data_IF_243980657785
#
_entry.id   IF_243980657785
#
_cell.length_a   1.000
_cell.length_b   1.000
_cell.length_c   1.000
_cell.angle_alpha   90.00
_cell.angle_beta   90.00
_cell.angle_gamma   90.00
#
_symmetry.space_group_name_H-M   'P 1'
#
loop_
_entity.id
_entity.type
_entity.pdbx_description
1 polymer ?
#
# COMPACT_ATOMS: atom_id res chain seq x y z
N UNK A 1 -16.84 -5.01 -5.14
CA UNK A 1 -15.76 -4.05 -5.39
C UNK A 1 -16.15 -3.37 -6.36
N UNK A 2 -16.59 -2.94 -7.94
CA UNK A 2 -16.52 -2.22 -8.89
C UNK A 2 -17.00 -1.22 -8.59
N UNK A 3 -17.76 -1.29 -8.34
CA UNK A 3 -18.91 -0.10 -7.90
C UNK A 3 -18.17 0.88 -6.68
N UNK A 4 -17.45 0.25 -6.03
CA UNK A 4 -16.77 1.74 -4.77
C UNK A 4 -15.52 1.89 -5.56
N UNK A 5 -15.27 0.89 -6.70
CA UNK A 5 -13.72 1.39 -7.74
C UNK A 5 -14.25 2.40 -8.48
N UNK A 6 -15.15 2.46 -9.20
CA UNK A 6 -15.81 3.30 -10.21
C UNK A 6 -16.51 4.33 -9.68
N UNK A 7 -16.82 4.40 -8.20
CA UNK A 7 -17.23 5.61 -7.39
C UNK A 7 -15.76 6.62 -7.30
N UNK A 8 -15.07 6.01 -7.14
CA UNK A 8 -13.50 6.70 -6.65
C UNK A 8 -13.06 7.21 -7.89
N UNK A 9 -13.25 6.57 -8.76
CA UNK A 9 -13.05 7.69 -10.65
C UNK A 9 -14.06 8.45 -10.53
N UNK A 10 -14.79 8.37 -10.47
CA UNK A 10 -16.22 9.38 -10.75
C UNK A 10 -15.99 10.48 -10.02
N UNK A 11 -15.72 10.45 -8.44
CA UNK A 11 -15.70 11.00 -7.45
C UNK A 11 -14.51 12.15 -6.97
N UNK A 12 -13.07 11.38 -8.00
CA UNK A 12 -11.72 11.83 -8.14
C UNK A 12 -11.32 11.61 -6.41
N UNK A 13 -11.97 10.82 -5.65
CA UNK A 13 -11.76 10.72 -3.80
C UNK A 13 -11.35 9.47 -3.95
N UNK A 14 -10.40 9.16 -3.25
CA UNK A 14 -9.31 8.26 -2.55
C UNK A 14 -9.91 8.76 -1.24
N UNK A 15 -10.53 7.25 -0.39
CA UNK A 15 -10.80 7.56 1.09
C UNK A 15 -9.72 7.20 2.04
N UNK A 16 -9.33 7.36 3.01
CA UNK A 16 -8.04 7.63 3.52
C UNK A 16 -7.48 6.12 4.16
N UNK A 17 -8.42 4.92 4.36
CA UNK A 17 -8.27 3.80 4.49
C UNK A 17 -7.52 2.99 3.00
N UNK A 18 -8.00 3.45 2.29
CA UNK A 18 -6.66 3.21 1.26
C UNK A 18 -5.61 3.65 0.83
N UNK A 19 -5.27 4.81 1.66
CA UNK A 19 -4.04 5.61 1.42
C UNK A 19 -3.09 4.97 2.66
N UNK A 20 -3.97 4.76 3.51
CA UNK A 20 -2.82 4.07 5.07
C UNK A 20 -1.89 2.78 4.80
N UNK A 21 -0.89 2.84 5.34
CA UNK A 21 0.09 1.50 5.41
C UNK A 21 0.40 1.08 6.60
N UNK A 22 1.11 0.52 7.08
CA UNK A 22 1.32 -0.18 8.65
C UNK A 22 3.27 -0.46 8.06
N UNK A 23 4.17 0.40 8.83
CA UNK A 23 5.23 0.17 8.25
C UNK A 23 6.31 -0.71 9.40
N UNK A 24 6.48 -2.08 8.66
CA UNK A 24 7.77 -2.87 9.86
C UNK A 24 8.83 -2.62 8.96
N UNK A 25 9.75 -2.67 10.05
CA UNK A 25 11.33 -3.06 10.04
C UNK A 25 11.41 -4.55 9.65
N UNK A 26 12.06 -5.05 8.65
CA UNK A 26 12.81 -6.30 8.34
C UNK A 26 14.01 -5.85 7.87
N UNK A 27 14.79 -7.47 8.60
CA UNK A 27 15.94 -7.42 8.93
C UNK A 27 16.18 -7.98 7.38
N UNK A 28 17.78 -6.86 7.25
CA UNK A 28 18.14 -7.59 5.56
C UNK A 28 19.15 -8.54 5.56
N UNK A 29 19.96 -8.02 6.27
CA UNK A 29 21.51 -8.25 6.33
C UNK A 29 22.62 -7.97 7.61
N UNK A 30 23.08 -8.42 7.87
CA UNK A 30 24.21 -8.40 8.63
C UNK A 30 24.01 -8.57 10.05
N UNK A 31 24.50 -7.62 11.11
CA UNK A 31 23.92 -7.99 12.38
C UNK A 31 23.25 -7.60 12.75
N UNK A 32 21.94 -8.23 13.42
CA UNK A 32 20.44 -8.16 13.77
C UNK A 32 20.67 -6.98 14.68
N UNK A 33 21.30 -6.64 15.80
CA UNK A 33 21.10 -5.90 16.77
C UNK A 33 21.52 -4.72 16.02
N UNK A 34 21.82 -4.01 14.83
CA UNK A 34 21.76 -2.56 14.43
C UNK A 34 21.05 -2.29 13.64
N UNK A 35 20.11 -1.81 14.18
CA UNK A 35 18.32 -1.07 13.06
C UNK A 35 18.83 -0.59 11.84
N UNK A 36 20.12 -0.26 11.73
CA UNK A 36 20.42 0.02 9.75
C UNK A 36 20.44 -0.93 9.04
N UNK A 37 20.17 -1.97 9.37
CA UNK A 37 20.76 -3.19 8.96
C UNK A 37 18.64 -3.63 8.61
N UNK A 38 18.02 -2.58 8.84
CA UNK A 38 16.66 -3.83 9.05
C UNK A 38 16.04 -2.11 7.75
N UNK A 39 15.12 -2.82 7.00
CA UNK A 39 14.34 -1.93 5.74
C UNK A 39 12.81 -1.28 6.65
N UNK A 40 12.53 -0.46 6.29
CA UNK A 40 11.09 -0.39 6.20
C UNK A 40 10.34 -0.45 5.43
N UNK A 41 9.46 -1.54 5.83
CA UNK A 41 8.28 -1.60 4.35
C UNK A 41 6.86 -1.83 4.66
N UNK A 42 6.32 -1.12 3.69
CA UNK A 42 4.91 -0.63 3.66
C UNK A 42 3.90 -1.37 3.94
N UNK A 43 3.22 -2.51 4.58
CA UNK A 43 1.79 -3.40 3.86
C UNK A 43 0.91 -2.49 3.96
N UNK A 44 0.64 -2.16 3.17
CA UNK A 44 -0.56 -2.11 2.34
C UNK A 44 -1.76 -2.69 2.93
N UNK A 45 -3.35 -2.58 3.20
CA UNK A 45 -4.28 -3.17 3.03
C UNK A 45 -4.23 -3.88 1.43
N UNK A 46 -5.09 -4.84 1.55
CA UNK A 46 -5.25 -5.63 0.37
C UNK A 46 -6.28 -4.99 -0.45
N UNK A 47 -7.24 -4.17 -0.22
CA UNK A 47 -7.91 -3.07 -1.40
C UNK A 47 -7.34 -2.48 -1.83
N UNK A 48 -6.15 -1.82 -1.05
CA UNK A 48 -5.11 -1.05 -1.81
C UNK A 48 -4.27 -1.22 -2.83
N UNK A 49 -3.63 -2.71 -2.77
CA UNK A 49 -3.39 -3.43 -3.69
C UNK A 49 -3.92 -3.78 -5.15
N UNK A 50 -5.92 -4.03 -4.81
CA UNK A 50 -6.05 -4.02 -5.50
C UNK A 50 -6.66 -3.20 -6.47
N UNK A 51 -6.88 -2.17 -5.42
CA UNK A 51 -7.47 -0.80 -6.39
C UNK A 51 -5.64 0.08 -6.91
N UNK A 52 -4.89 -0.18 -6.51
CA UNK A 52 -3.62 -0.11 -7.43
C UNK A 52 -3.54 -0.57 -8.75
N UNK A 53 -3.60 -1.69 -8.33
CA UNK A 53 -3.55 -2.97 -10.12
C UNK A 53 -4.49 -2.48 -10.99
N UNK A 54 -5.73 -2.43 -10.75
CA UNK A 54 -6.83 -1.78 -11.32
C UNK A 54 -6.81 -0.50 -11.98
N UNK A 55 -6.27 0.69 -10.99
CA UNK A 55 -5.26 2.07 -11.99
C UNK A 55 -4.34 1.56 -12.69
N UNK A 56 -3.43 1.09 -12.49
CA UNK A 56 -2.04 0.55 -12.98
C UNK A 56 -2.40 0.13 -14.51
N UNK A 57 -3.76 -0.81 -14.90
CA UNK A 57 -4.09 -1.62 -15.70
C UNK A 57 -4.98 -0.45 -16.60
N UNK A 58 -5.79 0.67 -16.23
CA UNK A 58 -6.18 2.31 -16.73
C UNK A 58 -5.25 2.76 -17.19
N UNK A 59 -3.99 2.73 -17.02
CA UNK A 59 -2.97 3.17 -17.50
C UNK A 59 -2.09 2.98 -18.91
#
# INVERSE_FOLDING_TARGET
>A
LAHIINRIFESHYIPDELKFAIVIPVHKSGDSTNFQNYRPISVLPVFSKVFERIMHARL
#
